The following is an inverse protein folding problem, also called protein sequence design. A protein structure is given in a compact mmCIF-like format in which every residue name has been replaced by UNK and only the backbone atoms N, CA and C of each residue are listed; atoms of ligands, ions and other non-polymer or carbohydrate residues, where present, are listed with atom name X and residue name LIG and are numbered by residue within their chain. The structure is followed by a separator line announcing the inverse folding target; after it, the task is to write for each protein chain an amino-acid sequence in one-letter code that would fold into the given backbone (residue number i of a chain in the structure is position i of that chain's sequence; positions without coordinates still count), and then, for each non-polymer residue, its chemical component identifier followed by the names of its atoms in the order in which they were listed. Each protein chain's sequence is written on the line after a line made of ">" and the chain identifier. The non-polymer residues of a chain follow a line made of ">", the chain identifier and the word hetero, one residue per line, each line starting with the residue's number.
data_IF_873762109755
#
_entry.id   IF_873762109755
#
_cell.length_a   1.000
_cell.length_b   1.000
_cell.length_c   1.000
_cell.angle_alpha   90.00
_cell.angle_beta   90.00
_cell.angle_gamma   90.00
#
_symmetry.space_group_name_H-M   'P 1'
#
loop_
_entity.id
_entity.type
_entity.pdbx_description
1 polymer ?
#
# COMPACT_ATOMS: atom_id res chain seq x y z
N UNK A 1 7.70 -25.43 -10.76
CA UNK A 1 7.59 -24.92 -9.21
C UNK A 1 8.82 -24.09 -8.69
N UNK A 2 9.81 -24.79 -8.83
CA UNK A 2 11.34 -23.89 -8.41
C UNK A 2 11.63 -22.68 -9.07
N UNK A 3 11.41 -22.91 -10.91
CA UNK A 3 11.46 -21.53 -10.80
C UNK A 3 10.65 -20.97 -10.85
N UNK A 4 9.47 -21.13 -10.84
CA UNK A 4 8.34 -19.96 -10.58
C UNK A 4 8.57 -19.25 -9.18
N UNK A 5 8.51 -20.53 -7.90
CA UNK A 5 9.10 -19.54 -6.72
C UNK A 5 10.03 -18.80 -6.49
N UNK A 6 11.00 -18.42 -7.71
CA UNK A 6 12.58 -18.57 -7.82
C UNK A 6 12.38 -16.63 -8.15
N UNK A 7 11.49 -17.12 -9.54
CA UNK A 7 11.15 -15.50 -10.22
C UNK A 7 9.73 -14.94 -9.28
N UNK A 8 8.54 -15.79 -8.20
CA UNK A 8 7.95 -15.00 -7.64
C UNK A 8 8.42 -14.23 -6.19
N UNK A 9 9.49 -15.30 -5.51
CA UNK A 9 10.30 -14.35 -4.57
C UNK A 9 11.07 -13.22 -5.32
N UNK A 10 11.23 -12.98 -6.77
CA UNK A 10 12.22 -12.05 -7.48
C UNK A 10 11.09 -10.81 -6.94
N UNK A 11 10.01 -11.17 -7.54
CA UNK A 11 8.52 -10.12 -7.44
C UNK A 11 8.25 -9.37 -6.21
N UNK A 12 8.74 -10.51 -5.16
CA UNK A 12 8.27 -9.97 -4.10
C UNK A 12 10.01 -8.65 -3.30
N UNK A 13 11.18 -9.26 -3.86
CA UNK A 13 12.27 -8.56 -3.34
C UNK A 13 12.17 -7.15 -4.31
N UNK A 14 11.69 -7.35 -5.49
CA UNK A 14 11.66 -6.11 -6.31
C UNK A 14 10.71 -4.80 -5.51
N UNK A 15 9.51 -5.26 -4.77
CA UNK A 15 8.82 -4.31 -4.33
C UNK A 15 9.82 -3.94 -2.94
N UNK A 16 10.14 -5.48 -2.31
CA UNK A 16 11.23 -4.76 -0.97
C UNK A 16 12.14 -3.73 -1.41
N UNK A 17 12.26 -3.82 -2.49
CA UNK A 17 13.59 -2.59 -2.69
C UNK A 17 12.86 -1.01 -2.87
N UNK A 18 11.38 -0.99 -3.85
CA UNK A 18 11.42 0.39 -3.32
C UNK A 18 11.45 1.46 -2.29
N UNK A 19 11.54 0.88 -0.64
CA UNK A 19 12.11 2.11 0.00
C UNK A 19 13.43 2.62 -0.26
N UNK A 20 14.23 1.37 -0.80
CA UNK A 20 16.07 1.96 -0.87
C UNK A 20 15.96 2.94 -1.84
N UNK A 21 15.11 2.88 -3.17
CA UNK A 21 15.03 3.72 -4.11
C UNK A 21 14.68 5.23 -4.14
N UNK A 22 13.93 5.34 -2.95
CA UNK A 22 13.28 6.59 -2.35
C UNK A 22 11.48 6.43 -2.87
N UNK A 23 10.98 5.40 -2.81
CA UNK A 23 9.56 5.09 -2.61
C UNK A 23 8.84 5.23 -3.85
N UNK A 24 9.33 4.95 -5.32
CA UNK A 24 8.68 4.71 -6.34
C UNK A 24 7.12 4.26 -6.45
N UNK A 25 6.74 4.32 -5.63
CA UNK A 25 5.63 2.69 -5.39
C UNK A 25 5.41 1.36 -6.10
N UNK A 26 6.41 1.10 -6.14
CA UNK A 26 6.80 -0.40 -7.26
C UNK A 26 6.11 -1.26 -6.24
N UNK A 27 5.85 -1.18 -5.31
CA UNK A 27 5.83 -1.94 -3.88
C UNK A 27 4.04 -2.42 -3.95
N UNK A 28 3.47 -1.77 -4.85
CA UNK A 28 1.78 -1.87 -4.69
C UNK A 28 1.34 -2.92 -5.52
N UNK A 29 0.39 -3.32 -4.72
CA UNK A 29 -0.38 -4.50 -5.49
C UNK A 29 -0.71 -4.53 -7.20
N UNK A 30 -1.27 -3.41 -7.69
CA UNK A 30 -1.20 -3.12 -8.97
C UNK A 30 -0.08 -3.07 -10.09
N UNK A 31 1.33 -3.10 -9.51
CA UNK A 31 2.57 -3.02 -10.13
C UNK A 31 2.96 -4.43 -10.11
N UNK A 32 2.63 -5.21 -9.03
CA UNK A 32 3.61 -6.24 -8.61
C UNK A 32 2.47 -7.61 -9.23
N UNK A 33 1.35 -7.73 -9.12
CA UNK A 33 0.39 -8.65 -9.63
C UNK A 33 0.31 -8.93 -10.95
N UNK A 34 0.22 -7.58 -11.97
CA UNK A 34 0.71 -8.07 -13.22
C UNK A 34 1.94 -8.86 -13.50
N UNK A 35 3.03 -8.48 -12.75
CA UNK A 35 4.61 -9.17 -13.15
C UNK A 35 4.70 -10.84 -12.14
N UNK A 36 3.61 -11.04 -11.16
CA UNK A 36 3.09 -12.28 -11.01
C UNK A 36 2.36 -13.62 -11.70
N UNK A 37 1.54 -12.50 -12.52
CA UNK A 37 0.66 -13.12 -13.98
C UNK A 37 1.42 -13.28 -15.04
N UNK A 38 2.68 -12.37 -14.78
CA UNK A 38 3.51 -12.64 -16.65
C UNK A 38 4.25 -13.94 -15.97
N UNK A 39 4.96 -14.15 -14.82
CA UNK A 39 5.54 -15.67 -14.32
C UNK A 39 5.13 -16.39 -14.38
N UNK A 40 3.77 -16.30 -14.20
CA UNK A 40 2.65 -17.66 -13.80
C UNK A 40 2.40 -17.78 -15.67
N UNK A 41 2.19 -17.01 -16.38
CA UNK A 41 1.79 -17.28 -17.90
C UNK A 41 0.15 -16.85 -17.71
N UNK A 42 -0.43 -16.06 -16.83
CA UNK A 42 -1.88 -15.42 -16.55
C UNK A 42 -1.76 -14.01 -16.13
N UNK A 43 -1.76 -13.30 -17.52
CA UNK A 43 -1.50 -12.06 -16.99
C UNK A 43 -2.78 -11.15 -16.67
N UNK A 44 -3.91 -11.89 -17.48
CA UNK A 44 -5.33 -11.06 -17.11
C UNK A 44 -5.74 -10.81 -15.91
N UNK A 45 -5.54 -12.78 -15.46
CA UNK A 45 -5.51 -12.55 -14.05
C UNK A 45 -4.96 -11.67 -13.18
N UNK A 46 -3.68 -11.91 -13.14
CA UNK A 46 -2.59 -10.85 -12.36
C UNK A 46 -3.02 -9.54 -12.42
N UNK A 47 -3.41 -8.88 -13.85
CA UNK A 47 -4.18 -7.33 -13.79
C UNK A 47 -5.41 -7.24 -13.05
N UNK A 48 -6.55 -7.93 -13.07
CA UNK A 48 -7.70 -7.93 -12.56
C UNK A 48 -7.22 -8.24 -10.73
N UNK A 49 -6.79 -9.05 -10.57
CA UNK A 49 -6.60 -9.29 -9.08
C UNK A 49 -5.15 -8.00 -8.43
N UNK A 50 -4.08 -7.57 -9.11
CA UNK A 50 -3.73 -6.34 -8.98
C UNK A 50 -4.54 -5.36 -8.82
N UNK A 51 -5.92 -4.71 -9.83
CA UNK A 51 -6.19 -3.51 -9.36
C UNK A 51 -7.41 -4.04 -7.91
N UNK A 52 -7.78 -5.13 -8.06
CA UNK A 52 -8.48 -5.00 -6.86
C UNK A 52 -8.15 -5.39 -5.45
N UNK A 53 -6.91 -5.97 -5.38
CA UNK A 53 -5.79 -5.67 -4.08
C UNK A 53 -5.33 -4.31 -3.68
N UNK A 54 -5.40 -3.43 -4.84
CA UNK A 54 -5.31 -2.03 -5.31
C UNK A 54 -5.96 -1.29 -3.92
N UNK A 55 -7.04 -1.69 -4.48
CA UNK A 55 -8.37 -1.05 -4.00
C UNK A 55 -8.65 -1.45 -2.75
N UNK A 56 -8.05 -2.77 -1.93
CA UNK A 56 -8.35 -3.37 -1.01
C UNK A 56 -7.36 -2.59 -0.08
N UNK A 57 -6.08 -2.44 -0.35
CA UNK A 57 -4.67 -1.83 0.22
C UNK A 57 -4.43 -0.44 0.08
N UNK A 58 -5.48 0.83 -0.29
CA UNK A 58 -5.38 1.70 -0.82
C UNK A 58 -5.79 2.47 0.02
N UNK A 59 -6.55 2.35 1.56
CA UNK A 59 -6.17 3.33 2.41
C UNK A 59 -4.74 2.62 3.79
N UNK A 60 -4.18 1.65 3.35
CA UNK A 60 -2.78 1.23 4.02
C UNK A 60 -2.21 1.86 3.97
N UNK A 61 -1.99 2.80 4.50
CA UNK A 61 -1.02 4.09 4.30
C UNK A 61 -0.49 4.28 6.44
N UNK A 62 1.01 3.83 5.63
CA UNK A 62 1.89 4.43 7.03
C UNK A 62 1.49 5.43 7.93
N UNK A 63 1.02 5.88 9.43
CA UNK A 63 0.87 7.16 9.66
C UNK A 63 1.46 6.96 10.88
N UNK A 64 2.48 7.77 11.52
CA UNK A 64 3.36 8.17 12.47
C UNK A 64 3.98 6.50 12.81
N UNK A 65 3.06 5.71 14.37
CA UNK A 65 4.20 4.50 14.82
C UNK A 65 2.87 3.79 14.03
N UNK A 66 1.91 3.69 13.40
CA UNK A 66 0.70 2.95 12.85
C UNK A 66 1.87 1.67 11.81
N UNK A 67 1.80 1.19 11.35
CA UNK A 67 2.01 0.44 10.68
C UNK A 67 1.06 -0.67 10.03
N UNK A 68 0.50 -0.28 8.68
CA UNK A 68 -0.23 -0.93 8.31
C UNK A 68 -0.09 -2.73 7.78
N UNK A 69 -1.14 -3.55 7.52
CA UNK A 69 -0.69 -5.19 7.09
C UNK A 69 0.34 -4.84 5.80
N UNK A 70 1.12 -5.75 5.56
CA UNK A 70 2.01 -5.92 4.19
C UNK A 70 1.32 -6.20 2.98
N UNK A 71 1.28 -4.97 2.24
CA UNK A 71 0.22 -5.25 0.74
C UNK A 71 1.36 -5.79 0.07
N UNK A 72 2.46 -5.80 -0.07
CA UNK A 72 3.39 -6.23 -1.19
C UNK A 72 4.04 -7.65 -0.94
N UNK A 73 3.88 -8.58 0.52
CA UNK A 73 3.58 -9.93 0.72
C UNK A 73 2.46 -10.06 0.24
N UNK A 74 1.00 -9.69 1.26
CA UNK A 74 -0.23 -10.11 0.88
C UNK A 74 -0.74 -9.86 -0.69
N UNK A 75 -0.14 -8.77 -1.41
CA UNK A 75 -0.60 -8.92 -3.05
C UNK A 75 -0.07 -10.22 -3.53
N UNK A 76 1.38 -9.90 -3.64
CA UNK A 76 2.83 -11.11 -4.09
C UNK A 76 1.85 -12.39 -4.12
N UNK A 77 1.60 -12.81 -2.85
CA UNK A 77 1.00 -13.92 -2.38
C UNK A 77 -0.02 -14.70 -2.97
N UNK A 78 -1.19 -14.12 -2.38
CA UNK A 78 -2.53 -13.86 -2.55
C UNK A 78 -3.07 -14.19 -4.01
N UNK A 79 -2.13 -13.12 -5.37
CA UNK A 79 -2.07 -13.24 -6.13
C UNK A 79 -1.72 -14.69 -7.09
N UNK A 80 -0.47 -15.10 -6.71
CA UNK A 80 0.14 -16.24 -6.87
C UNK A 80 -0.72 -17.29 -6.93
N UNK A 81 -0.99 -17.81 -5.47
CA UNK A 81 -1.54 -18.58 -5.28
C UNK A 81 -3.18 -18.44 -5.87
N UNK A 82 -4.06 -17.56 -6.13
CA UNK A 82 -5.41 -17.38 -7.06
C UNK A 82 -4.80 -17.91 -8.35
N UNK A 83 -3.65 -17.62 -9.08
CA UNK A 83 -3.47 -17.96 -10.16
C UNK A 83 -3.31 -19.15 -10.27
N UNK A 84 -2.12 -19.94 -9.32
CA UNK A 84 -2.30 -21.53 -9.27
C UNK A 84 -3.13 -22.11 -9.25
N UNK A 85 -4.10 -21.57 -8.40
CA UNK A 85 -4.91 -22.47 -8.07
C UNK A 85 -6.31 -22.60 -9.30
N UNK A 86 -6.61 -21.59 -10.39
CA UNK A 86 -7.13 -21.32 -11.78
C UNK A 86 -8.02 -20.54 -10.94
N UNK A 87 -8.42 -20.32 -9.70
CA UNK A 87 -9.19 -19.00 -8.99
C UNK A 87 -9.36 -17.62 -8.91
N UNK A 88 -10.36 -16.86 -9.14
CA UNK A 88 -10.18 -15.27 -9.43
C UNK A 88 -10.00 -14.28 -8.10
N UNK A 89 -10.34 -13.19 -8.53
CA UNK A 89 -10.09 -11.94 -7.87
C UNK A 89 -10.36 -12.17 -6.19
N UNK A 90 -11.83 -12.97 -6.30
CA UNK A 90 -12.45 -13.35 -4.70
C UNK A 90 -11.81 -13.71 -3.91
N UNK A 91 -10.59 -15.48 -4.60
CA UNK A 91 -9.99 -15.85 -3.70
C UNK A 91 -8.39 -15.42 -3.26
N UNK A 92 -8.17 -14.26 -4.19
CA UNK A 92 -7.13 -13.39 -3.89
C UNK A 92 -7.54 -12.45 -2.58
N UNK A 93 -8.74 -11.75 -2.96
CA UNK A 93 -9.45 -10.56 -1.57
C UNK A 93 -9.30 -11.47 -0.53
N UNK A 94 -9.93 -12.96 -0.59
CA UNK A 94 -9.64 -13.70 0.70
C UNK A 94 -8.59 -13.86 1.65
N UNK A 95 -7.37 -14.85 0.79
CA UNK A 95 -5.99 -14.52 1.24
C UNK A 95 -5.33 -13.54 1.50
N UNK A 96 -5.36 -12.35 0.65
CA UNK A 96 -4.60 -11.11 0.83
C UNK A 96 -4.07 -10.59 2.75
N UNK A 97 -5.55 -10.39 3.04
CA UNK A 97 -5.53 -9.83 4.39
C UNK A 97 -4.95 -11.02 5.12
N UNK A 98 -5.13 -12.02 5.49
CA UNK A 98 -4.72 -13.08 6.43
C UNK A 98 -2.91 -13.06 6.37
N UNK A 99 -2.64 -12.76 4.74
CA UNK A 99 -1.01 -13.01 4.45
C UNK A 99 -0.72 -12.26 5.04
N UNK A 100 -1.22 -10.53 4.37
CA UNK A 100 -0.57 -9.54 5.02
C UNK A 100 -0.25 -9.21 6.39
N UNK A 101 -1.30 -9.27 7.00
CA UNK A 101 -1.40 -9.89 8.96
C UNK A 101 0.08 -10.22 9.15
N UNK A 102 -0.18 -11.68 8.56
CA UNK A 102 1.07 -12.70 9.08
C UNK A 102 2.23 -12.20 8.61
N UNK A 103 2.68 -11.92 7.57
CA UNK A 103 4.28 -11.22 7.00
C UNK A 103 3.89 -9.65 7.68
N UNK A 104 3.15 -8.94 8.10
CA UNK A 104 3.63 -7.54 9.27
C UNK A 104 4.21 -8.24 10.47
N UNK A 105 3.83 -9.75 10.86
CA UNK A 105 4.31 -9.83 12.23
C UNK A 105 5.52 -10.65 12.17
N UNK A 106 5.65 -11.51 11.06
CA UNK A 106 7.28 -11.53 10.48
C UNK A 106 8.19 -9.82 10.36
N UNK A 107 7.71 -8.89 9.84
CA UNK A 107 8.41 -7.67 9.78
C UNK A 107 8.62 -7.05 11.36
N UNK A 108 8.14 -6.55 12.17
CA UNK A 108 8.06 -6.32 13.15
C UNK A 108 9.33 -7.17 14.22
N UNK A 109 9.26 -8.17 13.63
CA UNK A 109 10.23 -8.92 14.74
C UNK A 109 11.46 -8.73 13.93
N UNK A 110 11.36 -8.40 12.89
CA UNK A 110 12.60 -8.11 11.70
C UNK A 110 13.39 -6.88 12.14
N UNK A 111 11.88 -5.78 12.29
CA UNK A 111 12.26 -4.57 13.05
C UNK A 111 12.88 -4.30 14.06
N UNK A 112 12.17 -5.40 15.18
CA UNK A 112 12.96 -5.47 16.77
C UNK A 112 14.89 -5.51 16.34
N UNK A 113 15.42 -6.58 15.74
CA UNK A 113 16.56 -6.83 15.21
C UNK A 113 17.41 -5.20 14.57
N UNK A 114 16.64 -5.19 13.68
CA UNK A 114 17.47 -3.50 13.28
C UNK A 114 17.85 -2.26 14.14
N UNK A 115 16.77 -2.42 15.11
CA UNK A 115 17.66 -1.37 15.85
C UNK A 115 19.34 -1.50 16.24
N UNK A 116 19.60 -2.48 16.12
CA UNK A 116 21.17 -2.52 16.84
C UNK A 116 22.11 -2.24 15.81
N UNK A 117 21.58 -2.42 14.24
CA UNK A 117 21.81 -1.84 12.78
C UNK A 117 22.19 -0.15 12.69
N UNK A 118 20.75 0.56 13.26
CA UNK A 118 20.60 1.88 13.77
C UNK A 118 21.54 2.49 14.66
N UNK A 119 21.82 1.99 16.20
CA UNK A 119 22.97 2.48 16.75
C UNK A 119 23.97 2.11 15.94
N UNK A 120 24.54 1.22 14.99
CA UNK A 120 25.89 0.93 14.45
C UNK A 120 26.07 2.54 13.73
N UNK A 121 24.80 2.75 12.87
CA UNK A 121 24.96 4.20 11.59
C UNK A 121 25.14 5.45 12.65
N UNK A 122 24.41 5.13 13.74
CA UNK A 122 24.98 6.57 14.87
C UNK A 122 25.98 6.39 15.17
N UNK A 123 26.94 5.64 15.34
CA UNK A 123 28.31 5.39 15.69
C UNK A 123 28.86 6.08 14.43
N UNK A 124 28.93 5.41 13.41
CA UNK A 124 29.35 6.07 12.07
C UNK A 124 29.01 7.39 11.67
N UNK A 125 27.82 8.30 12.27
CA UNK A 125 27.65 9.33 11.96
C UNK A 125 28.29 10.31 12.76
N UNK A 126 28.52 9.57 14.31
CA UNK A 126 29.45 10.93 14.99
C UNK A 126 31.41 10.58 14.28
N UNK A 127 31.08 9.80 13.88
CA UNK A 127 32.68 9.76 13.68
C UNK A 127 32.77 10.40 12.20
N UNK A 128 31.75 10.87 11.54
CA UNK A 128 31.82 11.25 10.37
C UNK A 128 32.45 10.52 9.07
N UNK A 129 31.74 8.87 9.32
CA UNK A 129 32.19 7.75 8.19
C UNK A 129 31.13 7.99 7.33
N UNK A 130 31.21 8.56 6.15
CA UNK A 130 29.57 8.24 5.33
C UNK A 130 29.71 6.91 4.78
N UNK A 131 30.70 6.16 4.35
CA UNK A 131 30.87 4.86 4.03
C UNK A 131 30.41 3.52 4.98
N UNK A 132 30.39 3.78 6.27
CA UNK A 132 29.96 2.92 7.14
C UNK A 132 28.29 3.22 7.32
N UNK A 133 28.07 4.42 7.41
CA UNK A 133 26.25 4.71 6.82
C UNK A 133 25.75 3.83 5.57
N UNK A 134 26.63 4.18 4.74
CA UNK A 134 26.46 3.60 3.18
C UNK A 134 26.44 2.14 3.45
N UNK A 135 27.21 1.25 4.22
CA UNK A 135 27.25 0.01 3.99
C UNK A 135 26.23 -0.26 5.06
N UNK A 136 25.30 0.66 6.32
CA UNK A 136 24.86 0.09 7.15
C UNK A 136 23.14 0.42 6.20
N UNK A 137 23.01 1.34 5.73
CA UNK A 137 21.97 1.58 4.99
C UNK A 137 21.95 -0.04 3.77
N UNK A 138 22.56 0.22 2.82
CA UNK A 138 22.04 -0.53 1.97
C UNK A 138 22.41 -2.67 2.07
N UNK A 139 23.09 -2.79 3.91
CA UNK A 139 22.86 -3.84 4.11
C UNK A 139 21.45 -4.30 4.54
N UNK A 140 21.05 -2.90 5.39
CA UNK A 140 19.71 -2.91 5.96
C UNK A 140 18.50 -3.59 4.79
N UNK A 141 18.91 -2.66 3.84
CA UNK A 141 18.04 -2.89 2.25
C UNK A 141 17.90 -3.86 1.82
N UNK A 142 19.41 -4.71 1.63
CA UNK A 142 19.50 -6.06 0.92
C UNK A 142 19.00 -7.13 1.91
N UNK A 143 18.90 -7.05 3.08
CA UNK A 143 18.47 -8.11 4.04
C UNK A 143 16.43 -7.79 3.90
N UNK A 144 16.07 -6.82 3.90
CA UNK A 144 14.78 -6.73 3.66
C UNK A 144 14.53 -7.28 2.45
N UNK A 145 15.22 -7.10 1.30
CA UNK A 145 15.31 -7.69 -0.64
C UNK A 145 14.79 -9.11 0.21
N UNK A 146 15.85 -9.62 1.06
CA UNK A 146 16.31 -11.09 1.14
C UNK A 146 15.03 -11.69 1.54
N UNK A 147 14.30 -10.60 2.57
CA UNK A 147 12.95 -11.15 3.66
C UNK A 147 12.09 -10.96 2.56
N UNK A 148 11.90 -10.39 1.94
CA UNK A 148 10.75 -10.33 0.70
C UNK A 148 10.72 -11.50 0.17
N UNK A 149 11.59 -11.72 -0.45
CA UNK A 149 12.33 -13.10 -1.31
C UNK A 149 12.00 -14.02 -0.65
N UNK A 150 12.53 -14.32 0.41
CA UNK A 150 12.50 -15.88 1.06
C UNK A 150 10.77 -16.25 1.62
N UNK A 151 10.30 -15.20 1.87
CA UNK A 151 9.07 -14.75 2.41
C UNK A 151 7.79 -15.78 1.00
N UNK A 152 7.98 -14.88 -0.22
CA UNK A 152 6.97 -14.92 -1.43
C UNK A 152 7.68 -16.20 -1.84
N UNK A 153 9.08 -16.59 -2.34
CA UNK A 153 9.31 -17.76 -2.76
C UNK A 153 8.94 -18.97 -2.21
N UNK A 154 9.36 -19.05 -0.64
CA UNK A 154 9.51 -19.70 0.14
C UNK A 154 7.91 -20.16 0.47
N UNK A 155 6.85 -19.20 0.62
CA UNK A 155 5.27 -19.55 0.78
C UNK A 155 4.72 -20.20 -0.08
N UNK A 156 5.46 -19.77 -1.61
CA UNK A 156 5.16 -19.74 -2.43
C UNK A 156 5.45 -21.34 -3.16
N UNK A 157 6.80 -21.66 -2.54
CA UNK A 157 6.89 -22.93 -2.83
C UNK A 157 6.46 -24.43 -2.02
N UNK A 158 6.41 -23.88 -1.00
CA UNK A 158 6.01 -24.81 0.09
C UNK A 158 4.45 -24.48 0.53
N UNK A 159 3.71 -23.58 0.51
CA UNK A 159 2.40 -23.28 0.26
C UNK A 159 1.13 -23.91 -0.43
N UNK A 160 1.49 -24.24 -1.39
CA UNK A 160 0.50 -24.10 -2.37
C UNK A 160 -0.91 -25.47 -1.80
N UNK A 161 0.10 -26.42 -0.95
CA UNK A 161 -0.74 -27.50 -0.75
C UNK A 161 -1.63 -27.18 0.74
N UNK A 162 -0.78 -26.37 1.28
CA UNK A 162 -1.47 -25.89 2.61
C UNK A 162 -2.56 -24.67 2.31
N UNK A 163 -2.03 -23.80 1.63
CA UNK A 163 -3.38 -23.25 1.25
C UNK A 163 -4.30 -23.59 0.40
N UNK A 164 -4.46 -24.19 -0.42
CA UNK A 164 -5.55 -25.32 -0.37
C UNK A 164 -6.14 -26.09 0.26
N UNK A 165 -5.59 -26.56 1.00
CA UNK A 165 -6.45 -26.56 2.39
C UNK A 165 -7.54 -26.35 3.34
N UNK A 166 -6.68 -24.89 2.98
CA UNK A 166 -7.56 -23.73 3.97
C UNK A 166 -8.33 -23.04 3.28
N UNK A 167 -8.65 -22.92 1.83
CA UNK A 167 -9.37 -22.86 1.15
C UNK A 167 -10.34 -23.83 0.96
N UNK A 168 -10.47 -25.00 1.27
CA UNK A 168 -11.14 -26.18 1.54
C UNK A 168 -11.77 -25.64 2.56
N UNK A 169 -11.62 -25.35 3.79
CA UNK A 169 -11.65 -25.44 5.08
C UNK A 169 -12.86 -24.13 5.07
N UNK A 170 -12.86 -23.24 3.95
CA UNK A 170 -13.78 -21.90 3.87
C UNK A 170 -14.81 -22.21 3.00
N UNK A 171 -15.81 -22.29 3.70
CA UNK A 171 -17.28 -22.95 3.28
C UNK A 171 -17.46 -21.64 1.85
N UNK A 172 -17.78 -21.83 1.00
CA UNK A 172 -18.26 -21.44 -0.69
C UNK A 172 -18.91 -19.83 -0.22
N UNK A 173 -20.27 -19.93 1.03
CA UNK A 173 -21.03 -18.78 0.72
C UNK A 173 -20.08 -17.69 1.56
N UNK A 174 -18.95 -17.81 2.34
CA UNK A 174 -17.71 -17.07 2.57
C UNK A 174 -16.97 -16.49 1.57
N UNK A 175 -16.29 -17.41 0.29
CA UNK A 175 -16.05 -16.78 -0.50
C UNK A 175 -16.82 -16.30 -1.63
N UNK A 176 -18.04 -16.52 -1.56
CA UNK A 176 -19.04 -15.59 -2.35
C UNK A 176 -19.52 -14.35 -1.38
N UNK A 177 -19.69 -14.12 -0.10
CA UNK A 177 -18.81 -12.92 0.42
C UNK A 177 -18.16 -11.93 0.09
N UNK A 178 -16.95 -12.80 -0.18
CA UNK A 178 -16.14 -12.11 -0.12
C UNK A 178 -15.95 -11.55 -1.71
N UNK A 179 -16.40 -11.82 -2.99
CA UNK A 179 -16.84 -11.15 -4.28
C UNK A 179 -17.74 -10.23 -4.36
N UNK A 180 -18.50 -10.14 -3.28
CA UNK A 180 -19.96 -9.18 -3.16
C UNK A 180 -19.13 -8.38 -2.21
N UNK A 181 -18.17 -8.33 -1.39
CA UNK A 181 -17.52 -7.15 -0.85
C UNK A 181 -16.31 -6.43 -1.17
N UNK A 182 -16.00 -6.97 -2.42
CA UNK A 182 -15.04 -6.59 -3.54
C UNK A 182 -15.71 -5.57 -4.20
N UNK A 183 -17.17 -5.53 -4.68
CA UNK A 183 -17.67 -4.29 -5.20
C UNK A 183 -18.03 -3.47 -3.87
N UNK A 184 -17.52 -2.91 -2.55
CA UNK A 184 -17.45 -2.49 -1.93
C UNK A 184 -15.97 -1.57 -1.73
N UNK A 185 -15.10 -2.42 -2.19
CA UNK A 185 -13.46 -2.00 -1.88
C UNK A 185 -13.39 -0.56 -2.31
N UNK A 186 -13.74 -0.01 -3.54
CA UNK A 186 -13.61 1.19 -3.78
C UNK A 186 -13.56 2.66 -3.21
N UNK A 187 -15.13 2.12 -2.37
CA UNK A 187 -16.53 3.17 -1.58
C UNK A 187 -15.38 3.14 -0.07
N UNK A 188 -14.67 1.67 0.07
CA UNK A 188 -14.17 1.64 1.41
C UNK A 188 -12.32 2.71 1.10
N UNK A 189 -12.32 2.00 0.32
CA UNK A 189 -10.68 3.17 -0.33
C UNK A 189 -10.77 4.74 -0.57
N UNK A 190 -11.75 4.81 -0.84
CA UNK A 190 -12.39 6.59 -1.01
C UNK A 190 -12.35 7.19 0.64
N UNK A 191 -13.69 6.00 1.00
CA UNK A 191 -13.40 6.82 2.21
C UNK A 191 -12.61 6.90 3.70
N UNK A 192 -11.60 5.94 3.49
CA UNK A 192 -10.00 5.52 4.01
C UNK A 192 -9.67 7.08 3.16
N UNK A 193 -8.87 7.59 2.36
CA UNK A 193 -8.86 8.57 1.89
C UNK A 193 -9.62 9.60 2.27
N UNK A 194 -10.81 9.83 2.56
CA UNK A 194 -11.19 11.19 2.63
C UNK A 194 -11.27 11.31 4.31
N UNK A 195 -11.17 10.22 5.27
CA UNK A 195 -10.84 10.84 6.51
C UNK A 195 -9.24 10.95 6.64
N UNK A 196 -8.42 10.97 5.94
CA UNK A 196 -7.29 11.61 5.92
C UNK A 196 -6.98 13.42 5.50
N UNK A 197 -8.08 13.50 4.26
CA UNK A 197 -7.86 14.53 3.70
C UNK A 197 -9.09 16.02 3.94
N UNK A 198 -10.56 14.88 4.63
CA UNK A 198 -11.55 16.07 4.77
C UNK A 198 -11.24 16.48 6.76
N UNK A 199 -11.34 17.66 6.64
CA UNK A 199 -11.17 18.07 7.93
C UNK A 199 -12.54 19.02 8.01
N UNK A 200 -13.08 19.48 8.79
CA UNK A 200 -14.43 20.06 9.33
C UNK A 200 -14.92 20.81 8.44
N UNK A 201 -13.53 21.43 8.27
CA UNK A 201 -14.12 22.99 7.24
C UNK A 201 -14.15 22.17 5.42
N UNK A 202 -13.69 21.10 5.57
CA UNK A 202 -13.75 20.79 3.61
C UNK A 202 -15.08 19.63 3.56
N UNK A 203 -15.20 19.36 4.37
CA UNK A 203 -17.13 18.88 3.99
C UNK A 203 -17.57 19.29 3.75
N UNK A 204 -17.98 20.24 3.46
CA UNK A 204 -19.52 21.45 3.05
C UNK A 204 -18.33 21.03 1.22
N UNK A 205 -17.70 21.57 0.88
CA UNK A 205 -17.29 20.98 -0.46
C UNK A 205 -17.10 20.05 -0.92
N UNK A 206 -16.85 18.96 -0.10
CA UNK A 206 -17.38 17.08 -0.31
C UNK A 206 -18.66 17.06 -1.02
N UNK A 207 -19.45 17.73 -0.12
CA UNK A 207 -20.81 17.20 -0.22
C UNK A 207 -21.06 17.99 -1.68
N UNK A 208 -20.64 19.25 -1.77
CA UNK A 208 -20.90 19.86 -2.77
C UNK A 208 -20.19 19.28 -4.09
N UNK A 209 -19.80 18.74 -4.18
CA UNK A 209 -19.08 18.07 -5.11
C UNK A 209 -19.94 16.60 -5.69
N UNK A 210 -20.43 16.25 -4.31
CA UNK A 210 -21.02 14.96 -4.60
C UNK A 210 -22.45 15.18 -4.95
N UNK A 211 -22.89 16.11 -4.61
CA UNK A 211 -24.46 16.86 -5.45
C UNK A 211 -24.06 17.19 -6.96
N UNK A 212 -23.02 18.02 -7.19
CA UNK A 212 -22.84 17.97 -8.74
C UNK A 212 -22.61 16.89 -9.47
N UNK A 213 -22.07 15.80 -9.20
CA UNK A 213 -21.55 14.31 -9.87
C UNK A 213 -22.99 13.94 -9.70
N UNK A 214 -23.88 13.67 -8.44
CA UNK A 214 -24.88 12.77 -8.66
C UNK A 214 -26.03 13.12 -9.34
N UNK A 215 -26.38 14.78 -9.18
CA UNK A 215 -27.37 15.46 -9.00
C UNK A 215 -27.50 16.14 -10.75
N UNK A 216 -26.24 16.90 -10.93
CA UNK A 216 -26.20 17.65 -12.29
C UNK A 216 -25.55 16.92 -12.98
N UNK A 217 -25.38 15.57 -13.12
CA UNK A 217 -24.55 14.44 -13.67
C UNK A 217 -23.27 15.50 -14.62
N UNK A 218 -22.68 16.21 -13.19
CA UNK A 218 -21.49 16.81 -13.91
C UNK A 218 -20.43 15.65 -14.01
N UNK A 219 -19.51 15.64 -15.02
CA UNK A 219 -18.30 14.35 -14.85
C UNK A 219 -17.36 15.01 -14.20
N UNK A 220 -16.97 14.30 -13.38
CA UNK A 220 -15.56 13.96 -12.15
C UNK A 220 -14.95 15.51 -12.27
N UNK A 221 -14.01 15.11 -13.48
CA UNK A 221 -13.01 16.60 -14.07
C UNK A 221 -13.92 17.41 -14.42
N UNK A 222 -14.76 17.62 -14.88
CA UNK A 222 -15.68 19.01 -14.70
C UNK A 222 -15.80 19.92 -13.07
N UNK A 223 -16.22 18.81 -11.90
CA UNK A 223 -16.05 19.09 -10.70
C UNK A 223 -14.64 19.25 -10.37
N UNK A 224 -13.50 18.71 -10.72
CA UNK A 224 -12.61 18.93 -10.15
C UNK A 224 -12.23 20.56 -10.51
N UNK A 225 -12.36 20.85 -12.04
CA UNK A 225 -12.42 22.05 -12.43
C UNK A 225 -12.34 23.22 -11.82
N UNK A 226 -14.13 23.11 -11.66
CA UNK A 226 -14.98 23.83 -10.90
C UNK A 226 -13.62 23.99 -9.12
N UNK A 227 -13.74 22.92 -9.16
CA UNK A 227 -13.14 22.90 -7.66
C UNK A 227 -11.61 23.37 -7.41
N UNK A 228 -10.97 23.43 -8.20
CA UNK A 228 -9.66 24.57 -8.67
C UNK A 228 -10.05 25.98 -8.78
N UNK A 229 -10.63 26.54 -9.35
CA UNK A 229 -11.69 27.53 -9.38
C UNK A 229 -11.88 28.24 -8.03
N UNK A 230 -12.71 27.29 -7.50
CA UNK A 230 -12.77 28.06 -6.02
C UNK A 230 -11.78 28.10 -5.41
N UNK A 231 -10.90 27.34 -5.50
CA UNK A 231 -9.64 27.03 -4.48
C UNK A 231 -9.09 28.42 -4.93
N UNK A 232 -8.19 28.66 -6.17
CA UNK A 232 -7.92 29.59 -6.81
C UNK A 232 -8.54 31.07 -5.83
N UNK A 233 -9.58 30.99 -5.86
CA UNK A 233 -10.38 32.61 -5.83
C UNK A 233 -10.25 32.71 -4.22
N UNK A 234 -10.58 31.29 -3.16
CA UNK A 234 -10.47 31.49 -1.74
C UNK A 234 -9.39 31.57 -1.39
N UNK A 235 -8.33 30.89 -2.11
CA UNK A 235 -6.90 31.29 -1.43
C UNK A 235 -5.83 32.38 -1.87
N UNK A 236 -6.12 33.02 -2.64
CA UNK A 236 -5.80 34.20 -3.77
C UNK A 236 -4.51 33.74 -4.17
N UNK A 237 -4.39 32.70 -4.96
CA UNK A 237 -2.96 32.07 -5.19
C UNK A 237 -2.58 32.22 -6.49
N UNK A 238 -3.50 33.39 -7.14
CA UNK A 238 -3.17 34.72 -7.89
C UNK A 238 -2.73 35.98 -7.78
N UNK A 239 -3.07 36.18 -6.15
CA UNK A 239 -2.63 36.98 -5.48
C UNK A 239 -3.59 38.81 -6.20
N UNK A 240 -4.55 38.21 -6.79
CA UNK A 240 -5.62 39.28 -7.57
C UNK A 240 -6.26 40.09 -6.06
N UNK A 241 -6.67 39.33 -5.12
CA UNK A 241 -7.28 40.00 -4.36
C UNK A 241 -6.47 40.42 -3.14
N UNK A 242 -6.68 42.19 -3.29
CA UNK A 242 -5.45 42.79 -2.59
C UNK A 242 -5.36 42.98 -0.94
N UNK A 243 -5.94 41.60 -0.32
CA UNK A 243 -5.88 42.12 1.44
C UNK A 243 -5.03 40.34 1.54
N UNK A 244 -3.56 40.62 1.60
CA UNK A 244 -2.67 39.48 2.76
C UNK A 244 -3.76 38.78 3.37
N UNK A 245 -3.82 37.68 3.82
CA UNK A 245 -4.05 37.10 5.56
C UNK A 245 -3.06 37.20 5.78
N UNK A 246 -3.09 38.41 6.86
CA UNK A 246 -1.39 38.32 8.33
C UNK A 246 -2.27 36.51 8.90
N UNK A 247 -1.01 35.90 8.27
CA UNK A 247 -0.96 34.74 9.10
C UNK A 247 -0.33 35.23 10.77
N UNK A 248 -1.80 35.55 11.64
CA UNK A 248 -1.05 35.69 12.80
C UNK A 248 -0.24 34.16 13.44
N UNK A 249 0.64 34.13 13.70
CA UNK A 249 1.61 33.03 13.81
C UNK A 249 1.52 33.28 15.64
N UNK A 250 0.26 33.08 16.18
CA UNK A 250 0.15 33.13 17.23
C UNK A 250 1.03 31.74 17.76
N UNK A 251 2.36 32.41 18.32
CA UNK A 251 3.52 31.69 18.97
C UNK A 251 2.66 30.67 20.50
N UNK A 252 2.68 29.76 20.10
CA UNK A 252 1.84 28.61 21.71
C UNK A 252 3.43 28.44 22.07
N UNK A 253 3.71 29.33 22.53
CA UNK A 253 4.75 29.48 23.89
C UNK A 253 4.17 28.47 25.03
N UNK A 254 3.85 27.27 25.07
CA UNK A 254 4.13 26.33 25.83
C UNK A 254 5.06 25.15 25.95
N UNK A 255 6.14 25.21 25.77
CA UNK A 255 7.08 23.94 26.20
C UNK A 255 6.58 23.16 27.58
N UNK A 256 7.14 22.43 27.55
CA UNK A 256 7.84 21.67 28.86
C UNK A 256 7.05 20.19 28.77
N UNK A 257 7.70 18.55 27.85
CA UNK A 257 8.13 17.71 28.44
C UNK A 257 8.06 17.10 26.72
#
# INVERSE_FOLDING_TARGET
>A
MLTQAILVGLVGAFGGLDYQLGTLYAFRPIVLCPLVGLVLGDLQTGLAVGASLELLFMGSVSIGAYVPPNETIGGVLACAFAIQLGQGTETAIALAMPIAVLSLTIGNITSALFTVFVDMADRFALKGNLKGIYAVHWGMGLWGCLEYFLLCGGAFYLGSDAIQGLLDFIPPFVLAGFGVAANFLPAMGFAMLGRLVLTKQLVPFYFLGFLLCSYANVPVLGVALIAIIIGIDKFDLLGLGGAQPQLSVEGDEDDDF
#
